data_IF_560029631866
#
_entry.id   IF_560029631866
#
_cell.length_a   1.000
_cell.length_b   1.000
_cell.length_c   1.000
_cell.angle_alpha   90.00
_cell.angle_beta   90.00
_cell.angle_gamma   90.00
#
_symmetry.space_group_name_H-M   'P 1'
#
loop_
_entity.id
_entity.type
_entity.pdbx_description
1 polymer ?
#
# COMPACT_ATOMS: atom_id res chain seq x y z
N UNK A 1 9.99 -20.84 19.86
CA UNK A 1 10.66 -22.09 19.61
C UNK A 1 11.93 -22.72 20.82
N UNK A 2 11.63 -23.21 20.26
CA UNK A 2 12.18 -24.61 21.60
C UNK A 2 13.51 -25.43 20.97
N UNK A 3 13.77 -24.90 19.71
CA UNK A 3 15.19 -25.55 19.43
C UNK A 3 16.35 -25.62 20.29
N UNK A 4 16.07 -24.58 21.03
CA UNK A 4 17.14 -24.57 22.38
C UNK A 4 16.51 -26.23 23.27
N UNK A 5 16.05 -26.89 22.83
CA UNK A 5 15.85 -28.24 23.86
C UNK A 5 16.68 -29.35 23.02
N UNK A 6 17.48 -28.67 22.00
CA UNK A 6 18.79 -30.03 21.61
C UNK A 6 20.11 -29.27 21.99
N UNK A 7 20.05 -29.09 23.60
CA UNK A 7 21.45 -28.87 23.88
C UNK A 7 22.36 -29.37 24.06
N UNK A 8 22.62 -30.44 23.24
CA UNK A 8 23.79 -31.45 22.62
C UNK A 8 24.07 -30.70 21.80
N UNK A 9 23.66 -30.31 20.86
CA UNK A 9 24.26 -29.40 19.41
C UNK A 9 24.52 -28.36 19.73
N UNK A 10 24.07 -27.17 20.96
CA UNK A 10 25.04 -26.09 20.80
C UNK A 10 25.95 -26.23 21.89
N UNK A 11 26.42 -27.87 23.03
CA UNK A 11 27.13 -27.40 23.55
C UNK A 11 28.59 -27.85 22.54
N UNK A 12 28.43 -29.15 21.63
CA UNK A 12 29.19 -29.29 21.10
C UNK A 12 30.11 -27.98 19.44
N UNK A 13 29.06 -27.00 19.31
CA UNK A 13 29.75 -26.09 19.06
C UNK A 13 30.68 -25.03 19.24
N UNK A 14 30.62 -25.14 20.72
CA UNK A 14 31.65 -23.99 21.44
C UNK A 14 31.31 -22.70 21.52
N UNK A 15 31.89 -21.62 22.09
CA UNK A 15 31.80 -20.73 22.41
C UNK A 15 31.61 -19.61 21.06
N UNK A 16 32.40 -19.66 19.82
CA UNK A 16 32.46 -19.23 18.40
C UNK A 16 31.02 -19.59 18.01
N UNK A 17 31.40 -20.96 17.58
CA UNK A 17 29.74 -21.60 17.25
C UNK A 17 28.46 -21.15 17.46
N UNK A 18 28.85 -20.74 18.79
CA UNK A 18 27.52 -20.33 19.46
C UNK A 18 26.89 -18.92 19.48
N UNK A 19 27.90 -18.01 19.01
CA UNK A 19 27.92 -16.47 18.26
C UNK A 19 27.38 -16.68 16.79
N UNK A 20 27.75 -17.50 16.11
CA UNK A 20 28.02 -17.79 14.90
C UNK A 20 26.40 -18.30 14.58
N UNK A 21 25.87 -19.16 15.82
CA UNK A 21 24.42 -19.41 15.69
C UNK A 21 23.46 -18.62 15.90
N UNK A 22 24.08 -17.59 17.02
CA UNK A 22 23.07 -16.25 17.41
C UNK A 22 22.74 -15.48 16.33
N UNK A 23 23.55 -14.81 15.55
CA UNK A 23 23.65 -14.53 14.21
C UNK A 23 22.88 -15.04 13.10
N UNK A 24 22.97 -16.17 13.14
CA UNK A 24 22.25 -16.93 11.94
C UNK A 24 20.93 -16.60 12.49
N UNK A 25 20.32 -16.86 13.52
CA UNK A 25 19.18 -17.19 13.80
C UNK A 25 18.76 -16.00 13.99
N UNK A 26 19.71 -14.45 14.73
CA UNK A 26 19.07 -13.28 14.33
C UNK A 26 18.49 -13.06 12.91
N UNK A 27 19.24 -13.58 11.71
CA UNK A 27 19.35 -13.24 10.54
C UNK A 27 17.98 -14.12 9.86
N UNK A 28 17.99 -15.30 10.58
CA UNK A 28 16.03 -15.90 10.22
C UNK A 28 14.98 -15.07 10.68
N UNK A 29 15.06 -14.97 11.64
CA UNK A 29 14.21 -14.05 12.32
C UNK A 29 13.70 -12.93 11.34
N UNK A 30 15.27 -12.02 11.01
CA UNK A 30 14.73 -11.09 10.21
C UNK A 30 14.05 -11.48 8.62
N UNK A 31 14.27 -12.58 8.21
CA UNK A 31 13.58 -13.03 7.30
C UNK A 31 12.27 -13.28 7.48
N UNK A 32 11.93 -14.19 8.68
CA UNK A 32 10.68 -14.68 9.16
C UNK A 32 10.14 -13.46 9.35
N UNK A 33 10.37 -12.04 9.91
CA UNK A 33 9.26 -11.17 10.21
C UNK A 33 9.49 -10.34 8.86
N UNK A 34 10.21 -10.01 7.81
CA UNK A 34 10.06 -10.11 6.61
C UNK A 34 8.43 -10.48 5.62
N UNK A 35 8.84 -11.94 5.69
CA UNK A 35 8.07 -12.84 5.16
C UNK A 35 6.56 -12.85 6.06
N UNK A 36 6.51 -12.64 7.50
CA UNK A 36 5.14 -12.68 7.81
C UNK A 36 4.16 -11.28 7.59
N UNK A 37 5.37 -10.22 7.38
CA UNK A 37 5.03 -8.39 6.96
C UNK A 37 4.30 -8.41 5.58
N UNK A 38 4.88 -9.10 5.08
CA UNK A 38 4.48 -9.26 3.42
C UNK A 38 3.33 -10.32 3.35
N UNK A 39 3.13 -11.57 3.95
CA UNK A 39 1.91 -11.90 3.96
C UNK A 39 0.67 -11.15 4.82
N UNK A 40 0.86 -10.74 6.16
CA UNK A 40 -0.42 -9.87 6.46
C UNK A 40 -0.63 -8.49 5.64
N UNK A 41 0.17 -7.93 4.97
CA UNK A 41 -0.08 -6.67 4.14
C UNK A 41 -0.91 -6.92 3.19
N UNK A 42 -0.73 -8.33 2.51
CA UNK A 42 -1.26 -9.03 0.71
C UNK A 42 -2.86 -9.60 1.46
N UNK A 43 -2.62 -10.44 2.62
CA UNK A 43 -3.82 -11.04 3.57
C UNK A 43 -4.68 -9.86 4.01
N UNK A 44 -4.31 -8.26 4.53
CA UNK A 44 -5.36 -7.26 5.06
C UNK A 44 -5.81 -6.95 3.68
N UNK A 45 -4.94 -6.71 2.67
CA UNK A 45 -5.04 -6.20 1.59
C UNK A 45 -6.68 -6.49 0.69
N UNK A 46 -6.32 -7.87 0.82
CA UNK A 46 -7.54 -8.89 -0.10
C UNK A 46 -8.92 -8.88 0.47
N UNK A 47 -8.34 -9.07 2.05
CA UNK A 47 -9.69 -8.75 3.10
C UNK A 47 -10.27 -7.53 2.81
N UNK A 48 -9.92 -6.82 3.10
CA UNK A 48 -10.12 -5.13 3.07
C UNK A 48 -11.08 -5.17 1.33
N UNK A 49 -10.08 -4.96 0.74
CA UNK A 49 -10.98 -5.31 -1.02
C UNK A 49 -12.09 -5.94 -0.86
N UNK A 50 -12.37 -7.38 -0.25
CA UNK A 50 -13.21 -7.99 -0.30
C UNK A 50 -14.37 -7.26 0.23
N UNK A 51 -14.15 -6.50 1.33
CA UNK A 51 -15.36 -6.38 2.19
C UNK A 51 -16.48 -5.24 1.46
N UNK A 52 -15.68 -4.39 0.59
CA UNK A 52 -16.41 -3.47 0.00
C UNK A 52 -16.22 -4.08 -1.77
N UNK A 53 -16.54 -5.32 -1.96
CA UNK A 53 -16.93 -5.85 -2.96
C UNK A 53 -15.75 -5.86 -4.40
N UNK A 54 -14.36 -5.41 -4.08
CA UNK A 54 -13.46 -4.86 -4.68
C UNK A 54 -12.13 -6.08 -4.79
N UNK A 55 -11.25 -6.13 -5.74
CA UNK A 55 -10.14 -6.59 -5.39
C UNK A 55 -8.72 -5.84 -5.96
N UNK A 56 -8.00 -6.38 -5.23
CA UNK A 56 -6.40 -5.83 -5.67
C UNK A 56 -5.44 -6.42 -7.18
N UNK A 57 -5.29 -5.22 -7.96
CA UNK A 57 -4.36 -5.93 -8.31
C UNK A 57 -2.87 -6.42 -7.73
N UNK A 58 -2.66 -7.59 -8.39
CA UNK A 58 -1.73 -8.83 -7.80
C UNK A 58 0.07 -8.14 -8.49
N UNK A 59 -0.01 -7.94 -10.02
CA UNK A 59 1.33 -7.20 -10.13
C UNK A 59 1.44 -5.96 -9.31
N UNK A 60 0.10 -4.96 -9.21
CA UNK A 60 0.44 -3.34 -8.54
C UNK A 60 1.06 -3.76 -6.87
N UNK A 61 0.17 -4.84 -6.50
CA UNK A 61 0.16 -5.09 -5.24
C UNK A 61 1.94 -5.81 -4.84
N UNK A 62 2.16 -6.54 -5.72
CA UNK A 62 3.73 -7.41 -5.71
C UNK A 62 4.63 -6.27 -5.83
N UNK A 63 4.35 -4.89 -6.85
CA UNK A 63 6.12 -4.25 -7.11
C UNK A 63 5.41 -3.34 -5.70
N UNK A 64 4.19 -3.02 -5.04
CA UNK A 64 4.11 -2.26 -4.08
C UNK A 64 4.85 -2.63 -2.62
N UNK A 65 4.79 -4.09 -2.22
CA UNK A 65 4.68 -4.56 -1.21
C UNK A 65 6.63 -4.65 -1.22
N UNK A 66 7.51 -5.30 -2.61
CA UNK A 66 8.57 -4.64 -2.55
C UNK A 66 9.95 -3.47 -1.80
N UNK A 67 8.02 -2.62 -2.50
CA UNK A 67 8.65 -1.13 -2.16
C UNK A 67 8.94 -0.91 -0.17
N UNK A 68 8.01 -1.27 0.21
CA UNK A 68 7.23 -0.77 1.48
C UNK A 68 7.81 -2.25 2.45
N UNK A 69 7.79 -3.16 1.96
CA UNK A 69 7.74 -4.34 3.03
C UNK A 69 9.09 -4.34 4.46
N UNK A 70 9.83 -4.24 3.74
CA UNK A 70 11.84 -2.94 4.56
C UNK A 70 11.44 -1.72 5.31
N UNK A 71 10.27 -0.88 4.86
CA UNK A 71 10.01 0.49 6.19
C UNK A 71 8.72 0.33 6.82
N UNK A 72 7.80 -0.77 7.19
CA UNK A 72 6.92 -1.32 7.36
C UNK A 72 6.87 -2.23 8.53
N UNK A 73 7.22 -1.77 9.89
CA UNK A 73 7.70 -2.73 10.53
C UNK A 73 6.17 -3.72 11.13
N UNK A 74 5.22 -2.91 11.65
CA UNK A 74 3.38 -2.74 12.27
C UNK A 74 2.55 -2.53 10.93
N UNK A 75 2.87 -3.21 9.96
CA UNK A 75 2.00 -2.53 9.10
C UNK A 75 0.28 -2.87 9.53
N UNK A 76 -0.90 -1.70 9.51
CA UNK A 76 -1.74 -1.59 10.32
C UNK A 76 -2.33 -1.06 8.17
N UNK A 77 -3.19 -1.78 8.18
CA UNK A 77 -4.56 -1.66 6.40
C UNK A 77 -5.13 -0.48 7.11
N UNK A 78 -5.73 0.30 6.69
CA UNK A 78 -6.80 1.46 6.38
C UNK A 78 -7.49 1.16 5.31
N UNK A 79 -8.99 1.28 5.02
CA UNK A 79 -9.70 1.41 3.89
C UNK A 79 -9.81 3.25 4.20
N UNK A 80 -9.65 3.50 2.48
CA UNK A 80 -10.44 4.92 2.31
C UNK A 80 -11.34 4.67 1.08
N UNK A 81 -12.12 6.30 1.09
CA UNK A 81 -12.67 6.07 -0.22
C UNK A 81 -12.28 7.49 -0.97
N UNK A 82 -12.21 7.48 -2.56
CA UNK A 82 -12.23 9.15 -2.77
C UNK A 82 -13.82 9.26 -3.10
N UNK A 83 -13.53 11.09 -2.89
CA UNK A 83 -14.93 11.59 -3.24
C UNK A 83 -15.73 11.54 -4.35
N UNK A 84 -16.95 10.95 -4.83
CA UNK A 84 -17.52 10.99 -5.51
C UNK A 84 -16.95 12.03 -7.13
N UNK A 85 -16.86 13.23 -6.54
CA UNK A 85 -16.27 14.48 -7.37
C UNK A 85 -15.76 14.39 -8.61
N UNK A 86 -14.11 13.42 -8.07
CA UNK A 86 -13.17 13.24 -8.83
C UNK A 86 -13.20 12.03 -9.38
N UNK A 87 -14.25 11.21 -9.01
CA UNK A 87 -14.59 9.70 -9.98
C UNK A 87 -15.02 10.21 -11.62
N UNK A 88 -15.54 11.01 -11.90
CA UNK A 88 -15.48 11.61 -12.92
C UNK A 88 -13.96 11.84 -13.64
N UNK A 89 -12.85 11.93 -13.15
CA UNK A 89 -11.71 11.88 -14.24
C UNK A 89 -10.94 10.51 -14.36
N UNK A 90 -10.30 10.65 -15.69
CA UNK A 90 -9.91 9.37 -15.95
C UNK A 90 -9.21 8.78 -15.59
N UNK A 91 -9.21 7.07 -15.49
CA UNK A 91 -9.12 6.41 -14.01
C UNK A 91 -7.82 6.08 -14.33
N UNK A 92 -6.84 6.55 -15.54
CA UNK A 92 -5.66 6.59 -15.33
C UNK A 92 -5.21 8.00 -15.10
N UNK A 93 -5.39 8.79 -14.68
CA UNK A 93 -4.87 10.21 -14.19
C UNK A 93 -5.54 10.12 -12.57
N UNK A 94 -6.58 8.94 -11.93
CA UNK A 94 -6.67 8.87 -10.61
C UNK A 94 -5.66 7.72 -10.06
N UNK A 95 -5.45 6.65 -11.41
CA UNK A 95 -4.16 5.65 -10.79
C UNK A 95 -2.67 6.51 -10.62
N UNK A 96 -2.48 7.43 -11.84
CA UNK A 96 -1.09 7.66 -11.19
C UNK A 96 -1.28 8.83 -10.82
N UNK A 97 -2.12 9.90 -9.83
CA UNK A 97 -2.33 10.62 -8.94
C UNK A 97 -1.93 9.94 -7.35
N UNK A 98 -2.63 8.61 -7.45
CA UNK A 98 -2.74 7.98 -6.37
C UNK A 98 -1.17 7.28 -5.81
N UNK A 99 -0.14 6.69 -7.36
CA UNK A 99 0.46 6.29 -6.95
C UNK A 99 1.62 6.38 -7.24
N UNK A 100 1.33 8.05 -6.64
CA UNK A 100 2.82 8.94 -6.60
C UNK A 100 3.17 8.56 -5.37
N UNK A 101 2.23 8.19 -4.28
CA UNK A 101 2.94 7.53 -2.82
C UNK A 101 2.76 6.24 -2.62
N UNK A 102 3.98 6.06 -1.78
CA UNK A 102 3.99 4.16 -1.93
C UNK A 102 3.34 3.96 -0.96
N UNK A 103 2.48 4.20 -0.11
CA UNK A 103 1.25 4.30 0.82
C UNK A 103 -0.23 3.60 0.70
N UNK A 104 -0.54 3.64 -0.54
CA UNK A 104 -1.77 3.36 -1.45
C UNK A 104 -1.97 2.42 -2.32
N UNK A 105 -2.82 1.58 -1.64
CA UNK A 105 -3.34 0.61 -2.74
C UNK A 105 -4.39 0.84 -3.34
N UNK A 106 -4.17 0.77 -4.31
CA UNK A 106 -5.56 1.46 -5.26
C UNK A 106 -6.03 -0.06 -5.52
N UNK A 107 -7.57 -0.37 -5.78
CA UNK A 107 -8.48 -1.71 -6.10
C UNK A 107 -9.08 -1.18 -7.21
N UNK A 108 -10.31 -2.80 -7.53
CA UNK A 108 -10.53 -2.78 -8.58
C UNK A 108 -12.17 -2.84 -8.38
N UNK A 109 -12.94 -2.83 -8.94
CA UNK A 109 -14.38 -3.08 -9.01
C UNK A 109 -14.80 -5.00 -9.25
N UNK A 110 -15.35 -5.20 -9.08
CA UNK A 110 -16.02 -6.41 -9.94
C UNK A 110 -15.70 -7.11 -11.24
N UNK A 111 -15.74 -5.68 -12.09
CA UNK A 111 -15.58 -5.70 -13.54
C UNK A 111 -14.26 -5.25 -14.36
N UNK A 112 -13.48 -4.97 -13.04
CA UNK A 112 -12.27 -4.39 -13.52
C UNK A 112 -11.94 -3.36 -13.30
N UNK A 113 -12.87 -2.64 -13.21
CA UNK A 113 -12.71 -0.78 -13.22
C UNK A 113 -12.11 -0.18 -12.09
N UNK A 114 -11.51 0.98 -12.26
CA UNK A 114 -11.10 1.54 -10.80
C UNK A 114 -12.25 2.34 -9.95
N UNK A 115 -11.95 1.27 -8.85
CA UNK A 115 -12.55 1.93 -7.51
C UNK A 115 -12.44 2.66 -6.32
N UNK A 116 -13.16 3.49 -5.94
CA UNK A 116 -13.05 4.90 -5.54
C UNK A 116 -12.75 4.42 -4.28
N UNK A 117 -12.63 3.04 -3.59
CA UNK A 117 -11.80 2.57 -2.31
C UNK A 117 -10.42 2.53 -2.92
N UNK A 118 -9.14 2.76 -1.39
CA UNK A 118 -8.02 2.47 -1.65
C UNK A 118 -7.56 1.90 0.02
N UNK A 119 -6.28 1.46 0.22
CA UNK A 119 -6.20 0.99 1.14
C UNK A 119 -5.14 1.90 1.63
N UNK A 120 -4.65 2.54 2.54
CA UNK A 120 -3.54 3.07 3.28
C UNK A 120 -2.81 2.43 4.39
N UNK A 121 -1.48 1.79 4.08
CA UNK A 121 -0.46 1.07 5.11
C UNK A 121 -0.11 1.61 6.18
N UNK A 122 0.03 1.97 7.22
CA UNK A 122 0.31 2.82 8.26
C UNK A 122 1.05 1.47 9.08
N UNK A 123 2.36 2.41 9.05
CA UNK A 123 3.74 1.52 10.40
C UNK A 123 2.98 1.62 11.99
N UNK A 124 1.93 1.50 12.29
CA UNK A 124 1.56 1.67 13.44
C UNK A 124 0.61 0.50 14.07
N UNK A 125 0.79 0.34 15.37
CA UNK A 125 0.08 -0.29 15.79
C UNK A 125 -1.43 -0.06 15.59
N UNK A 126 -2.66 -1.24 15.36
CA UNK A 126 -4.13 -0.66 15.43
C UNK A 126 -4.13 0.46 16.54
N UNK A 127 -5.38 1.64 16.32
CA UNK A 127 -5.80 2.05 17.39
C UNK A 127 -6.87 3.41 16.51
N UNK A 128 -8.00 2.73 17.11
CA UNK A 128 -9.37 3.15 16.29
C UNK A 128 -9.50 4.80 16.40
N UNK A 129 -9.14 5.45 17.24
CA UNK A 129 -8.69 6.83 17.33
C UNK A 129 -7.59 7.61 16.27
N UNK A 130 -6.76 6.91 16.68
CA UNK A 130 -5.09 6.96 15.57
C UNK A 130 -5.48 7.06 14.42
N UNK A 131 -6.39 5.65 13.88
CA UNK A 131 -6.31 5.60 12.44
C UNK A 131 -7.65 6.33 11.67
N UNK A 132 -8.16 7.07 12.78
CA UNK A 132 -9.13 8.11 12.30
C UNK A 132 -8.41 9.22 11.87
N UNK A 133 -7.64 9.60 12.62
CA UNK A 133 -6.83 11.04 12.55
C UNK A 133 -6.03 10.63 11.68
N UNK A 134 -5.31 9.45 11.49
CA UNK A 134 -4.27 9.00 9.56
C UNK A 134 -5.19 8.98 8.95
N UNK A 135 -6.50 8.75 8.56
CA UNK A 135 -7.31 8.26 7.21
C UNK A 135 -7.78 9.83 7.31
N UNK A 136 -8.31 10.23 8.20
CA UNK A 136 -8.15 11.75 7.82
C UNK A 136 -7.29 12.82 7.22
N UNK A 137 -6.25 12.47 7.68
CA UNK A 137 -5.01 13.38 7.18
C UNK A 137 -5.08 12.48 5.97
N UNK A 138 -4.50 11.45 5.32
CA UNK A 138 -4.34 10.92 4.05
C UNK A 138 -5.29 11.51 3.31
N UNK A 139 -6.85 11.19 3.47
CA UNK A 139 -8.02 11.47 2.59
C UNK A 139 -7.86 13.35 2.05
N UNK A 140 -7.05 14.29 3.51
CA UNK A 140 -7.04 15.27 3.02
C UNK A 140 -5.75 15.74 1.73
N UNK A 141 -4.90 15.42 2.34
CA UNK A 141 -3.78 15.23 1.56
C UNK A 141 -3.86 15.10 0.16
N UNK A 142 -4.77 13.74 -0.43
CA UNK A 142 -5.15 12.84 -1.72
C UNK A 142 -5.81 13.86 -2.13
N UNK A 143 -6.96 14.40 -1.58
CA UNK A 143 -7.87 15.58 -1.87
C UNK A 143 -7.46 16.51 -2.27
N UNK A 144 -6.27 17.09 -1.60
CA UNK A 144 -5.34 18.49 -2.43
C UNK A 144 -4.70 17.92 -3.94
N UNK A 145 -4.20 16.63 -4.37
CA UNK A 145 -3.76 16.16 -5.05
C UNK A 145 -4.36 15.81 -6.34
N UNK A 146 -6.12 15.32 -5.80
CA UNK A 146 -6.78 15.01 -6.83
C UNK A 146 -7.92 16.08 -7.44
N UNK A 147 -7.52 17.68 -6.33
CA UNK A 147 -8.03 18.55 -6.62
C UNK A 147 -6.90 19.50 -8.47
N UNK A 148 -5.92 19.39 -7.90
CA UNK A 148 -4.72 19.80 -8.49
C UNK A 148 -5.03 18.95 -9.55
N UNK A 149 -4.98 17.55 -9.96
CA UNK A 149 -4.95 17.00 -11.11
C UNK A 149 -6.55 17.33 -11.76
N UNK A 150 -7.12 17.15 -11.28
CA UNK A 150 -8.85 18.30 -11.76
C UNK A 150 -8.56 19.19 -12.80
N UNK A 151 -8.00 20.42 -11.61
CA UNK A 151 -7.73 21.48 -12.38
C UNK A 151 -7.13 21.51 -13.60
N UNK A 152 -5.81 21.06 -13.57
CA UNK A 152 -5.00 20.60 -14.50
C UNK A 152 -5.25 19.77 -15.90
N UNK A 153 -6.35 18.87 -15.88
CA UNK A 153 -6.95 18.01 -16.50
C UNK A 153 -8.43 18.89 -17.18
N UNK A 154 -9.04 19.82 -16.35
CA UNK A 154 -9.75 20.47 -16.85
C UNK A 154 -9.38 21.64 -18.07
N UNK A 155 -8.15 22.23 -17.67
CA UNK A 155 -7.25 23.08 -18.25
C UNK A 155 -6.95 22.45 -19.90
N UNK A 156 -6.39 21.60 -19.48
CA UNK A 156 -6.28 21.13 -20.92
C UNK A 156 -7.25 20.36 -21.96
N UNK A 157 -8.09 20.21 -21.22
CA UNK A 157 -9.61 19.86 -22.05
C UNK A 157 -10.17 20.81 -22.76
N UNK A 158 -9.57 22.19 -21.85
CA UNK A 158 -10.09 23.65 -22.61
C UNK A 158 -9.38 23.59 -23.30
N UNK A 159 -8.05 23.75 -23.58
CA UNK A 159 -6.75 24.01 -24.73
C UNK A 159 -7.10 23.47 -25.57
N UNK A 160 -7.07 22.03 -25.68
CA UNK A 160 -7.45 21.41 -26.93
C UNK A 160 -8.59 21.44 -27.81
N UNK A 161 -9.69 21.85 -27.07
CA UNK A 161 -11.08 22.61 -27.43
C UNK A 161 -10.94 23.17 -28.54
N UNK A 162 -10.35 24.54 -28.06
CA UNK A 162 -9.60 25.95 -27.97
C UNK A 162 -8.86 26.10 -29.21
N UNK A 163 -7.89 24.67 -29.47
CA UNK A 163 -6.69 24.37 -30.50
C UNK A 163 -7.84 24.16 -31.73
N UNK A 164 -8.40 22.72 -31.75
CA UNK A 164 -9.40 22.36 -32.38
C UNK A 164 -10.69 23.31 -33.06
N UNK A 165 -11.37 24.13 -32.26
CA UNK A 165 -11.84 25.43 -32.78
C UNK A 165 -11.42 26.54 -33.92
N UNK A 166 -9.92 26.58 -33.69
CA UNK A 166 -9.17 27.08 -34.50
C UNK A 166 -8.51 26.65 -35.73
N UNK A 167 -8.57 25.13 -36.09
CA UNK A 167 -8.14 24.88 -36.82
C UNK A 167 -9.66 24.31 -37.93
N UNK A 168 -10.85 24.53 -37.17
CA UNK A 168 -11.72 24.49 -38.06
C UNK A 168 -12.61 25.78 -39.05
N UNK A 169 -11.62 27.07 -38.54
CA UNK A 169 -11.64 28.88 -38.97
C UNK A 169 -10.66 28.42 -40.51
#
# INVERSE_FOLDING_TARGET
>A
GHYFDSPGDISLLGVESIDDFKKRLALAHVIIDQSDRRAAIIDGAKSLAKSVDCSVNEGQLGCYIQDIVGLVEFPTLLLGRIEDRFMKLPPELLQATIATHQKYITLQDRVGNFSPYFIVVSNRQSDPKRDQVIMAGNQRVLRARLADAEFFWQKDQKQRLESYLTQLQ
#
